data_IF_539399330335
#
_entry.id   IF_539399330335
#
_cell.length_a   1.000
_cell.length_b   1.000
_cell.length_c   1.000
_cell.angle_alpha   90.00
_cell.angle_beta   90.00
_cell.angle_gamma   90.00
#
_symmetry.space_group_name_H-M   'P 1'
#
loop_
_entity.id
_entity.type
_entity.pdbx_description
1 polymer ?
#
# COMPACT_ATOMS: atom_id res chain seq x y z
N UNK A 1 11.81 -9.74 8.79
CA UNK A 1 10.50 -9.63 9.86
C UNK A 1 10.05 -8.01 10.12
N UNK A 2 11.27 -7.33 10.29
CA UNK A 2 10.66 -5.62 10.16
C UNK A 2 9.73 -4.99 9.23
N UNK A 3 10.48 -5.46 7.79
CA UNK A 3 9.66 -4.89 6.48
C UNK A 3 8.31 -4.63 6.63
N UNK A 4 8.02 -6.22 6.85
CA UNK A 4 6.75 -6.43 6.46
C UNK A 4 5.98 -5.63 8.34
N UNK A 5 6.21 -4.92 9.32
CA UNK A 5 5.82 -4.81 10.28
C UNK A 5 5.44 -3.14 9.64
N UNK A 6 6.56 -2.71 9.22
CA UNK A 6 6.59 -1.81 8.62
C UNK A 6 5.14 -1.65 7.61
N UNK A 7 5.14 -2.30 6.63
CA UNK A 7 4.11 -1.95 5.84
C UNK A 7 2.57 -1.64 6.36
N UNK A 8 2.25 -2.40 7.54
CA UNK A 8 1.09 -2.37 8.25
C UNK A 8 1.27 -0.40 9.20
N UNK A 9 2.21 -0.05 9.79
CA UNK A 9 2.26 0.80 10.24
C UNK A 9 2.06 2.09 8.62
N UNK A 10 2.83 2.13 7.53
CA UNK A 10 2.24 2.84 6.45
C UNK A 10 1.12 2.88 6.16
N UNK A 11 0.12 1.77 6.20
CA UNK A 11 -1.04 2.05 6.13
C UNK A 11 -1.41 2.59 6.31
N UNK A 12 -1.75 2.62 8.26
CA UNK A 12 -1.97 3.32 9.38
C UNK A 12 -1.29 4.99 8.94
N UNK A 13 -0.21 5.05 8.28
CA UNK A 13 -0.12 6.49 8.06
C UNK A 13 -0.51 6.80 7.11
N UNK A 14 -1.21 6.53 5.93
CA UNK A 14 -1.85 6.42 4.72
C UNK A 14 -3.17 7.32 5.07
N UNK A 15 -4.00 6.37 6.48
CA UNK A 15 -5.29 7.27 6.84
C UNK A 15 -5.22 8.26 7.56
N UNK A 16 -3.83 8.45 8.34
CA UNK A 16 -3.28 9.72 8.87
C UNK A 16 -3.28 10.81 8.10
N UNK A 17 -2.38 10.66 6.81
CA UNK A 17 -2.23 11.54 5.84
C UNK A 17 -3.55 12.45 5.29
N UNK A 18 -4.55 11.18 4.40
CA UNK A 18 -5.72 11.50 4.26
C UNK A 18 -6.46 12.44 5.53
N UNK A 19 -6.33 12.02 6.68
CA UNK A 19 -7.05 13.00 7.68
C UNK A 19 -6.54 14.11 7.89
N UNK A 20 -5.08 14.36 7.84
CA UNK A 20 -4.22 15.82 7.48
C UNK A 20 -4.64 16.38 6.45
N UNK A 21 -5.18 15.96 5.64
CA UNK A 21 -4.86 16.97 4.06
C UNK A 21 -4.39 16.65 3.19
N UNK A 22 -3.16 15.75 3.60
CA UNK A 22 -2.33 15.12 2.67
C UNK A 22 -2.51 14.04 1.58
N UNK A 23 -3.72 14.16 0.33
CA UNK A 23 -3.69 13.15 -0.51
C UNK A 23 -2.21 12.80 -1.42
N UNK A 24 -1.16 13.20 -1.08
CA UNK A 24 -0.35 12.40 -2.07
C UNK A 24 0.76 11.93 -1.51
N UNK A 25 0.43 11.55 -0.25
CA UNK A 25 1.32 10.83 0.43
C UNK A 25 0.36 9.02 0.57
N UNK A 26 -0.56 9.02 0.17
CA UNK A 26 -1.34 7.76 0.23
C UNK A 26 -0.97 7.35 -0.66
N UNK A 27 -0.80 7.48 -1.98
CA UNK A 27 -0.40 7.56 -3.46
C UNK A 27 0.66 6.77 -3.91
N UNK A 28 2.03 7.60 -2.99
CA UNK A 28 3.57 7.43 -2.36
C UNK A 28 3.29 6.12 -1.93
N UNK A 29 2.99 5.74 -0.41
CA UNK A 29 2.84 4.86 0.25
C UNK A 29 1.85 3.78 -0.85
N UNK A 30 1.07 3.18 -1.67
CA UNK A 30 0.33 2.82 -2.17
C UNK A 30 1.30 1.80 -3.03
N UNK A 31 2.11 2.84 -3.78
CA UNK A 31 3.25 2.38 -4.44
C UNK A 31 3.97 1.58 -4.37
N UNK A 32 5.09 1.60 -3.46
CA UNK A 32 6.34 1.19 -2.43
C UNK A 32 5.49 0.27 -1.91
N UNK A 33 4.15 -0.20 -1.35
CA UNK A 33 3.86 -1.01 -0.91
C UNK A 33 3.07 -2.43 -1.78
N UNK A 34 3.14 -2.04 -3.50
CA UNK A 34 2.69 -2.79 -4.36
C UNK A 34 4.26 -3.35 -5.12
N UNK A 35 5.31 -2.26 -4.96
CA UNK A 35 6.90 -2.74 -5.32
C UNK A 35 7.50 -4.09 -4.05
N UNK A 36 6.60 -3.72 -3.23
CA UNK A 36 7.36 -4.59 -1.71
C UNK A 36 6.41 -5.56 -2.04
N UNK A 37 5.58 -6.03 -2.35
CA UNK A 37 4.65 -7.13 -2.46
C UNK A 37 5.19 -7.61 -3.79
N UNK A 38 5.57 -7.25 -4.86
CA UNK A 38 5.95 -7.91 -5.93
C UNK A 38 7.29 -8.30 -6.03
N UNK A 39 8.43 -7.83 -4.90
CA UNK A 39 9.48 -8.33 -4.34
C UNK A 39 9.69 -9.62 -3.75
N UNK A 40 8.42 -9.54 -2.61
CA UNK A 40 8.09 -10.89 -1.68
C UNK A 40 7.67 -11.47 -2.32
N UNK A 41 6.86 -11.65 -3.61
CA UNK A 41 6.76 -12.93 -4.42
C UNK A 41 7.67 -13.30 -5.11
N UNK A 42 8.27 -12.59 -5.74
CA UNK A 42 9.53 -13.23 -6.31
C UNK A 42 10.36 -14.12 -5.38
N UNK A 43 10.61 -13.62 -4.10
CA UNK A 43 11.50 -14.69 -3.38
C UNK A 43 10.62 -16.03 -3.03
N UNK A 44 9.51 -16.24 -3.76
CA UNK A 44 9.43 -18.12 -3.73
C UNK A 44 9.23 -18.50 -2.41
N UNK A 45 8.83 -17.81 -1.36
CA UNK A 45 8.83 -18.33 -0.02
C UNK A 45 8.04 -19.57 0.08
N UNK A 46 9.17 -20.66 0.58
CA UNK A 46 8.45 -22.12 0.93
C UNK A 46 7.25 -21.77 2.04
N UNK A 47 6.81 -22.89 2.67
CA UNK A 47 6.02 -22.68 3.69
C UNK A 47 6.74 -22.75 5.24
N UNK A 48 6.98 -21.18 5.23
CA UNK A 48 8.05 -20.83 6.55
C UNK A 48 6.97 -19.74 7.54
N UNK A 49 7.51 -19.32 8.79
CA UNK A 49 7.09 -18.44 9.38
C UNK A 49 7.23 -17.30 8.93
N UNK A 50 8.15 -17.25 7.52
CA UNK A 50 8.05 -15.46 7.30
C UNK A 50 6.86 -15.79 5.99
N UNK A 51 6.33 -16.66 5.49
CA UNK A 51 5.24 -17.17 4.42
C UNK A 51 4.25 -16.20 5.01
N UNK A 52 3.57 -16.93 5.88
CA UNK A 52 2.58 -16.67 6.96
C UNK A 52 2.42 -15.18 7.23
N UNK A 53 3.61 -14.29 7.56
CA UNK A 53 3.66 -12.76 7.76
C UNK A 53 2.66 -12.45 6.60
N UNK A 54 3.92 -12.70 5.46
CA UNK A 54 3.24 -12.27 4.45
C UNK A 54 2.16 -12.26 3.72
N UNK A 55 1.67 -13.21 3.99
CA UNK A 55 0.00 -13.41 3.91
C UNK A 55 -0.58 -12.72 4.27
N UNK A 56 -0.54 -11.99 5.72
CA UNK A 56 -0.88 -10.49 5.98
C UNK A 56 -0.60 -9.42 5.16
N UNK A 57 0.28 -9.60 4.46
CA UNK A 57 0.34 -7.83 3.61
C UNK A 57 -0.71 -7.69 2.64
N UNK A 58 -1.32 -8.68 2.25
CA UNK A 58 -2.20 -8.48 1.43
C UNK A 58 -3.42 -7.70 1.51
N UNK A 59 -3.46 -7.53 3.20
CA UNK A 59 -5.10 -7.10 3.76
C UNK A 59 -4.09 -5.51 3.85
N UNK A 60 -3.22 -5.30 4.17
CA UNK A 60 -2.16 -3.62 4.32
C UNK A 60 -2.18 -3.26 2.72
N UNK A 61 -2.14 -4.45 1.91
CA UNK A 61 -1.87 -3.89 0.37
C UNK A 61 -3.28 -3.52 -0.04
N UNK A 62 -4.68 -4.32 0.61
CA UNK A 62 -6.20 -4.15 0.11
C UNK A 62 -6.33 -2.42 0.75
N UNK A 63 -6.07 -2.62 1.97
CA UNK A 63 -6.82 -1.56 2.38
C UNK A 63 -5.95 -0.18 2.03
N UNK A 64 -4.83 -0.15 1.42
CA UNK A 64 -4.34 1.80 0.40
C UNK A 64 -4.82 1.36 -0.72
N UNK A 65 -4.89 0.64 -0.98
CA UNK A 65 -5.67 0.53 -2.53
C UNK A 65 -7.03 1.09 -2.22
N UNK A 66 -7.92 0.62 -1.34
CA UNK A 66 -9.42 1.19 -0.94
C UNK A 66 -9.39 2.72 -0.68
N UNK A 67 -8.00 3.37 -0.05
CA UNK A 67 -7.65 5.00 0.32
C UNK A 67 -7.38 5.36 -1.06
N UNK A 68 -6.70 4.80 -1.78
CA UNK A 68 -6.41 5.57 -2.97
C UNK A 68 -7.52 5.80 -3.37
N UNK A 69 -8.43 4.64 -4.11
CA UNK A 69 -9.52 4.48 -4.80
C UNK A 69 -10.84 5.39 -4.15
N UNK A 70 -10.76 5.56 -2.90
CA UNK A 70 -11.24 6.56 -2.38
C UNK A 70 -11.11 7.95 -2.75
N UNK A 71 -9.78 8.15 -2.84
CA UNK A 71 -9.18 10.01 -3.01
C UNK A 71 -9.64 9.97 -4.27
N UNK A 72 -9.37 8.98 -5.45
CA UNK A 72 -9.65 9.12 -7.04
C UNK A 72 -10.72 9.44 -7.63
N UNK A 73 -12.02 9.17 -6.41
CA UNK A 73 -13.41 8.56 -7.07
C UNK A 73 -13.50 10.18 -6.51
N UNK A 74 -13.26 10.64 -5.59
CA UNK A 74 -13.52 12.20 -5.05
C UNK A 74 -12.82 13.24 -5.60
N UNK A 75 -12.15 13.00 -6.82
CA UNK A 75 -10.97 13.67 -7.19
C UNK A 75 -10.30 14.73 -6.19
N UNK A 76 -9.74 14.16 -5.20
CA UNK A 76 -9.15 14.57 -4.29
C UNK A 76 -7.11 14.39 -4.77
N UNK A 77 -7.32 13.89 -5.94
CA UNK A 77 -5.69 13.32 -6.33
C UNK A 77 -6.01 14.11 -8.11
N UNK A 78 -4.99 14.59 -8.46
CA UNK A 78 -4.65 15.07 -10.13
C UNK A 78 -5.20 13.47 -10.77
N UNK A 79 -6.03 13.34 -11.42
CA UNK A 79 -6.10 12.94 -12.40
C UNK A 79 -4.79 12.51 -13.21
N UNK A 80 -4.06 11.68 -13.60
CA UNK A 80 -3.06 10.75 -14.57
C UNK A 80 -4.44 11.25 -15.87
N UNK A 81 -4.32 11.81 -16.58
CA UNK A 81 -4.73 11.85 -17.86
C UNK A 81 -3.69 11.10 -18.53
N UNK A 82 -4.13 10.11 -18.94
CA UNK A 82 -2.65 9.05 -19.85
C UNK A 82 -2.50 10.05 -20.88
N UNK A 83 -2.17 10.79 -20.80
CA UNK A 83 -2.17 11.80 -22.41
C UNK A 83 -1.88 10.51 -23.31
N UNK A 84 -2.30 10.34 -24.28
CA UNK A 84 -2.09 8.92 -25.33
C UNK A 84 -0.61 8.45 -25.71
#
# INVERSE_FOLDING_TARGET
>A
MGVLNMTSELSRLAMNAVTAGDYSRPLKISHFIGELDSGFRLLNLKNDALRKRFDGLKYDVKKCEEVVYDLTIRGLVPREDKTE
#
